data_IF_516884399399
#
_entry.id   IF_516884399399
#
_cell.length_a   1.000
_cell.length_b   1.000
_cell.length_c   1.000
_cell.angle_alpha   90.00
_cell.angle_beta   90.00
_cell.angle_gamma   90.00
#
_symmetry.space_group_name_H-M   'P 1'
#
loop_
_entity.id
_entity.type
_entity.pdbx_description
1 polymer ?
#
# COMPACT_ATOMS: atom_id res chain seq x y z
N UNK A 1 -3.59 6.74 14.33
CA UNK A 1 -4.34 6.60 12.88
C UNK A 1 -5.87 7.65 13.17
N UNK A 2 -6.13 8.26 12.15
CA UNK A 2 -7.16 8.55 11.81
C UNK A 2 -8.41 7.90 11.19
N UNK A 3 -8.63 7.94 10.16
CA UNK A 3 -9.22 6.90 9.46
C UNK A 3 -8.78 5.23 8.66
N UNK A 4 -9.20 4.42 8.82
CA UNK A 4 -9.12 3.25 8.62
C UNK A 4 -8.93 2.89 6.79
N UNK A 5 -7.83 2.92 5.79
CA UNK A 5 -7.60 2.71 4.40
C UNK A 5 -7.08 1.07 4.22
N UNK A 6 -5.88 1.09 4.49
CA UNK A 6 -5.33 -0.46 4.43
C UNK A 6 -4.65 -0.61 5.72
N UNK A 7 -4.78 -2.29 5.23
CA UNK A 7 -4.26 -2.77 6.46
C UNK A 7 -2.96 -4.27 6.15
N UNK A 8 -1.66 -4.63 6.37
CA UNK A 8 -1.07 -5.62 6.33
C UNK A 8 -0.38 -6.02 7.12
N UNK A 9 0.12 -7.24 6.84
CA UNK A 9 0.66 -7.90 8.33
C UNK A 9 2.26 -8.79 7.56
N UNK A 10 3.36 -8.77 8.36
CA UNK A 10 4.42 -9.41 8.71
C UNK A 10 4.24 -10.76 9.34
N UNK A 11 2.81 -10.81 9.70
CA UNK A 11 2.95 -12.20 11.03
C UNK A 11 3.16 -11.85 12.29
N UNK A 12 3.79 -10.72 12.72
CA UNK A 12 4.07 -10.05 13.81
C UNK A 12 3.89 -9.01 14.36
N UNK A 13 3.31 -7.69 13.24
CA UNK A 13 2.82 -6.43 13.29
C UNK A 13 1.70 -6.54 12.29
N UNK A 14 0.42 -5.46 12.47
CA UNK A 14 -0.19 -4.85 11.78
C UNK A 14 0.56 -3.59 11.40
N UNK A 15 0.64 -3.84 9.87
CA UNK A 15 0.53 -2.46 9.21
C UNK A 15 -0.43 -1.44 8.70
N UNK A 16 -0.83 -0.32 8.66
CA UNK A 16 -1.62 0.51 8.70
C UNK A 16 -1.68 1.44 7.67
N UNK A 17 -2.65 2.47 6.91
CA UNK A 17 -2.41 3.12 6.08
C UNK A 17 -3.75 4.06 6.73
N UNK A 18 -3.83 5.53 6.76
CA UNK A 18 -4.99 6.57 6.68
C UNK A 18 -5.35 7.63 5.43
N UNK A 19 -4.23 7.42 4.45
CA UNK A 19 -4.55 8.21 3.06
C UNK A 19 -3.43 9.74 3.67
N UNK A 20 -2.95 9.24 5.16
CA UNK A 20 -2.08 10.46 4.92
C UNK A 20 -0.65 9.82 4.25
N UNK A 21 0.97 10.23 5.07
CA UNK A 21 1.95 9.98 4.58
C UNK A 21 2.50 9.11 5.83
N UNK A 22 1.73 8.46 6.65
CA UNK A 22 2.02 7.77 8.10
C UNK A 22 1.82 6.42 7.38
N UNK A 23 2.85 5.62 7.82
CA UNK A 23 2.73 4.02 7.42
C UNK A 23 2.74 3.75 9.15
N UNK A 24 1.58 3.17 9.53
CA UNK A 24 1.63 2.49 10.95
C UNK A 24 1.99 1.25 11.59
N UNK A 25 2.89 1.06 12.41
CA UNK A 25 2.72 -0.50 12.90
C UNK A 25 2.13 -0.36 14.28
N UNK A 26 1.28 -1.00 14.10
CA UNK A 26 -0.20 -1.51 15.32
C UNK A 26 0.87 -3.10 16.29
N UNK A 27 0.43 -3.44 16.82
CA UNK A 27 -0.04 -4.23 18.25
C UNK A 27 -1.09 -5.23 17.42
N UNK A 28 -1.15 -6.32 17.38
CA UNK A 28 -2.02 -7.15 16.95
C UNK A 28 -3.19 -7.79 18.10
N UNK A 29 -2.61 -7.56 19.61
CA UNK A 29 -3.24 -7.91 20.12
C UNK A 29 -3.73 -6.83 21.62
N UNK A 30 -3.48 -5.63 21.39
CA UNK A 30 -3.81 -4.57 21.92
C UNK A 30 -4.23 -3.51 21.19
N UNK A 31 -4.07 -3.60 19.78
CA UNK A 31 -4.35 -2.87 18.75
C UNK A 31 -4.00 -1.34 19.20
N UNK A 32 -2.80 -1.22 20.01
CA UNK A 32 -2.60 0.16 20.26
C UNK A 32 -1.54 0.18 18.98
N UNK A 33 -1.35 1.58 18.58
CA UNK A 33 0.00 2.33 17.64
C UNK A 33 1.40 2.09 18.75
N UNK A 34 2.22 1.05 17.96
CA UNK A 34 3.27 1.04 18.72
C UNK A 34 4.27 2.05 17.67
N UNK A 35 4.18 2.30 16.76
CA UNK A 35 4.77 3.71 15.79
C UNK A 35 4.37 4.00 14.75
N UNK A 36 4.93 5.27 14.48
CA UNK A 36 4.60 6.10 13.43
C UNK A 36 5.76 6.44 12.17
N UNK A 37 5.33 5.83 10.85
CA UNK A 37 6.30 6.45 10.35
C UNK A 37 5.90 7.06 8.83
N UNK A 38 6.63 7.95 8.95
CA UNK A 38 6.45 8.67 7.75
C UNK A 38 6.87 8.51 6.14
N UNK A 39 6.37 8.22 5.49
CA UNK A 39 6.66 7.70 4.17
C UNK A 39 7.07 8.68 3.28
N UNK A 40 8.32 8.46 2.60
CA UNK A 40 8.55 9.34 1.89
C UNK A 40 9.88 8.79 0.66
N UNK A 41 9.94 9.73 -0.27
CA UNK A 41 10.25 9.61 -1.26
C UNK A 41 11.20 10.14 -2.23
N UNK A 42 12.84 10.38 -1.67
CA UNK A 42 13.60 11.37 -1.74
C UNK A 42 12.77 12.14 -0.71
N UNK A 43 12.83 13.47 -0.52
CA UNK A 43 12.77 14.51 0.51
C UNK A 43 11.01 14.85 0.16
N UNK A 44 10.30 14.01 -0.29
CA UNK A 44 9.24 14.36 -0.55
C UNK A 44 8.06 13.35 0.26
N UNK A 45 7.09 13.56 1.03
CA UNK A 45 6.10 12.36 1.62
C UNK A 45 5.57 12.30 0.38
N UNK A 46 5.36 10.80 0.59
CA UNK A 46 4.18 9.91 -0.24
C UNK A 46 3.32 10.13 0.72
N UNK A 47 1.60 10.97 0.19
CA UNK A 47 0.46 10.73 0.77
C UNK A 47 -0.58 10.19 -0.30
N UNK A 48 -1.96 9.81 0.20
CA UNK A 48 -2.58 8.73 -0.31
C UNK A 48 -2.55 7.47 0.25
N UNK A 49 -1.13 7.02 0.50
CA UNK A 49 -1.71 5.84 1.06
C UNK A 49 -3.05 4.87 1.14
N UNK A 50 -3.34 3.98 0.55
CA UNK A 50 -4.64 3.39 0.32
C UNK A 50 -3.76 2.12 1.04
N UNK A 51 -4.85 0.89 0.13
CA UNK A 51 -4.86 -0.72 0.25
C UNK A 51 -3.23 -0.85 0.35
N UNK A 52 -2.91 -1.82 1.07
CA UNK A 52 -1.60 -2.24 1.89
C UNK A 52 -1.05 -3.82 1.17
N UNK A 53 0.23 -4.55 0.83
CA UNK A 53 0.43 -5.67 1.13
C UNK A 53 1.92 -6.11 1.54
N UNK A 54 1.84 -6.98 2.39
CA UNK A 54 3.28 -7.25 3.05
C UNK A 54 3.54 -8.05 2.13
N UNK A 55 4.90 -8.06 1.38
CA UNK A 55 5.95 -8.87 0.27
C UNK A 55 7.08 -8.35 0.57
N UNK A 56 7.82 -10.18 1.04
CA UNK A 56 9.13 -10.43 1.27
C UNK A 56 10.05 -9.05 1.52
N UNK A 57 9.51 -8.52 3.20
CA UNK A 57 10.39 -7.50 3.96
C UNK A 57 9.55 -6.27 4.03
N UNK A 58 8.72 -5.49 2.53
CA UNK A 58 8.48 -4.65 2.04
C UNK A 58 6.71 -4.65 2.19
N UNK A 59 6.53 -3.07 2.49
CA UNK A 59 4.95 -2.75 2.24
C UNK A 59 4.91 -2.12 1.34
N UNK A 60 3.89 -2.69 0.42
CA UNK A 60 3.63 -2.33 -0.84
C UNK A 60 1.98 -1.81 -0.84
N UNK A 61 1.90 -0.69 -1.33
CA UNK A 61 0.68 0.39 -0.91
C UNK A 61 0.13 0.94 -2.13
N UNK A 62 -1.00 0.98 -2.70
CA UNK A 62 -1.33 1.74 -3.53
C UNK A 62 -1.33 3.30 -3.28
N UNK A 63 -0.95 4.16 -4.31
CA UNK A 63 -1.08 5.18 -4.09
C UNK A 63 -2.44 5.89 -4.68
N UNK A 64 -3.31 6.55 -3.48
CA UNK A 64 -4.91 6.63 -4.23
C UNK A 64 -4.62 7.43 -5.49
N UNK A 65 -6.16 7.56 -6.00
CA UNK A 65 -6.09 8.30 -7.69
C UNK A 65 -4.49 8.12 -8.39
N UNK A 66 -3.49 7.48 -8.08
CA UNK A 66 -2.09 7.32 -9.08
C UNK A 66 -2.71 5.79 -9.73
N UNK A 67 -2.27 5.52 -10.88
CA UNK A 67 -1.91 3.88 -11.14
C UNK A 67 -0.34 3.53 -10.51
N UNK A 68 -0.03 3.90 -9.48
CA UNK A 68 1.18 3.33 -8.75
C UNK A 68 0.97 2.77 -7.59
N UNK A 69 2.01 1.79 -7.33
CA UNK A 69 2.04 1.08 -6.08
C UNK A 69 3.43 1.73 -5.86
N UNK A 70 3.41 1.75 -4.09
CA UNK A 70 4.94 2.71 -3.49
C UNK A 70 5.42 1.01 -3.10
N UNK A 71 6.35 1.04 -3.18
CA UNK A 71 7.45 -0.29 -2.36
C UNK A 71 8.12 0.26 -0.93
N UNK A 72 7.44 -0.10 0.17
CA UNK A 72 7.93 0.95 1.52
C UNK A 72 8.74 0.19 2.36
N UNK A 73 9.96 0.38 2.48
CA UNK A 73 10.83 -0.02 3.93
C UNK A 73 10.02 0.00 5.05
N UNK A 74 9.34 -0.74 5.92
CA UNK A 74 8.31 -0.45 6.88
C UNK A 74 9.28 -0.14 8.13
N UNK A 75 10.92 -0.20 8.04
CA UNK A 75 12.04 0.14 9.24
C UNK A 75 12.24 2.19 8.73
N UNK A 76 12.31 2.01 7.89
CA UNK A 76 12.33 3.84 7.83
C UNK A 76 11.47 4.26 6.86
N UNK A 77 10.38 4.11 6.30
CA UNK A 77 9.71 4.76 5.65
C UNK A 77 9.67 4.75 4.26
N UNK A 78 11.15 5.05 4.06
CA UNK A 78 11.91 5.24 2.34
C UNK A 78 11.37 3.94 1.29
N UNK A 79 10.66 4.85 0.55
CA UNK A 79 10.04 4.46 -0.99
C UNK A 79 11.00 3.85 -1.68
N UNK A 80 11.46 2.55 -1.76
CA UNK A 80 12.67 1.62 -2.32
C UNK A 80 12.60 1.58 -3.74
N UNK A 81 10.87 1.62 -4.31
CA UNK A 81 10.62 1.24 -5.65
C UNK A 81 9.12 1.79 -5.88
N UNK A 82 8.62 1.60 -7.78
CA UNK A 82 7.43 2.18 -7.69
C UNK A 82 7.30 1.31 -8.56
N UNK A 83 6.45 0.32 -8.81
CA UNK A 83 5.47 -0.54 -9.68
C UNK A 83 4.06 0.68 -10.53
N UNK A 84 4.33 0.63 -12.19
CA UNK A 84 3.48 1.53 -12.85
C UNK A 84 2.58 0.94 -13.43
N UNK A 85 1.12 0.61 -12.80
CA UNK A 85 0.14 -0.38 -13.80
C UNK A 85 -0.48 0.44 -14.89
N UNK A 86 -0.27 1.44 -15.12
CA UNK A 86 -1.17 2.33 -16.15
C UNK A 86 -2.04 1.37 -17.09
N UNK A 87 -0.75 0.59 -17.65
CA UNK A 87 -1.26 -0.47 -19.03
C UNK A 87 -2.37 -1.30 -18.67
N UNK A 88 -1.96 -1.75 -17.12
CA UNK A 88 -3.37 -2.89 -17.10
C UNK A 88 -4.75 -2.01 -16.73
N UNK A 89 -4.88 -0.67 -16.38
CA UNK A 89 -6.11 0.08 -16.32
C UNK A 89 -6.61 0.32 -17.87
N UNK A 90 -5.77 0.78 -18.81
CA UNK A 90 -6.28 0.51 -19.93
C UNK A 90 -6.69 -0.68 -20.92
N UNK A 91 -5.99 -1.94 -20.08
CA UNK A 91 -7.03 -2.98 -20.98
C UNK A 91 -7.88 -3.60 -20.07
N UNK A 92 -8.30 -3.15 -19.00
CA UNK A 92 -9.00 -3.36 -18.22
C UNK A 92 -10.82 -3.61 -19.37
N UNK A 93 -11.63 -4.26 -18.82
CA UNK A 93 -12.90 -4.35 -19.42
C UNK A 93 -13.52 -3.23 -19.17
N UNK A 94 -13.56 -2.46 -17.72
CA UNK A 94 -14.08 -1.21 -17.41
C UNK A 94 -13.58 -0.03 -17.52
N UNK A 95 -12.45 0.04 -18.66
CA UNK A 95 -11.74 1.01 -18.99
C UNK A 95 -13.08 2.44 -19.66
N UNK A 96 -14.12 1.81 -19.90
CA UNK A 96 -15.27 2.84 -20.27
C UNK A 96 -15.79 3.45 -18.85
N UNK A 97 -15.62 2.93 -17.71
CA UNK A 97 -16.22 4.07 -16.62
C UNK A 97 -15.23 4.45 -15.41
N UNK A 98 -14.04 5.21 -16.47
CA UNK A 98 -12.85 5.82 -15.31
C UNK A 98 -13.36 6.49 -14.27
N UNK A 99 -14.28 6.97 -14.44
CA UNK A 99 -14.77 7.78 -12.78
C UNK A 99 -14.43 7.35 -11.85
N UNK A 100 -14.55 6.21 -11.52
CA UNK A 100 -15.21 5.27 -10.64
C UNK A 100 -14.51 4.31 -9.97
N UNK A 101 -13.49 3.11 -11.16
CA UNK A 101 -12.31 2.37 -10.85
C UNK A 101 -11.13 2.85 -10.73
N UNK A 102 -10.82 2.64 -9.27
CA UNK A 102 -9.32 3.46 -8.52
C UNK A 102 -8.45 1.94 -8.56
N UNK A 103 -7.19 2.07 -8.88
CA UNK A 103 -6.39 0.72 -8.43
C UNK A 103 -6.54 0.76 -6.50
N UNK A 104 -7.02 0.03 -6.35
CA UNK A 104 -6.74 -0.64 -4.61
C UNK A 104 -6.82 -2.12 -4.94
N UNK A 105 -6.40 -2.92 -4.20
CA UNK A 105 -6.37 -4.19 -3.75
C UNK A 105 -4.63 -4.60 -3.92
N UNK A 106 -4.42 -5.09 -3.69
CA UNK A 106 -2.64 -6.40 -3.90
C UNK A 106 -3.00 -7.50 -2.99
N UNK A 107 -2.60 -8.17 -3.79
CA UNK A 107 -2.44 -9.55 -2.66
C UNK A 107 -1.66 -10.59 -3.10
N UNK A 108 -1.22 -11.06 -2.41
CA UNK A 108 0.23 -11.98 -2.53
C UNK A 108 0.21 -13.24 -2.08
N UNK A 109 0.43 -14.13 -3.70
CA UNK A 109 0.77 -15.46 -3.25
C UNK A 109 2.08 -16.17 -2.41
N UNK A 110 2.32 -15.97 -1.21
CA UNK A 110 3.81 -16.49 -0.85
C UNK A 110 4.69 -17.86 -1.69
N UNK A 111 3.37 -18.99 -1.74
CA UNK A 111 3.79 -19.92 -1.95
C UNK A 111 4.11 -20.37 -3.23
N UNK A 112 3.26 -19.62 -3.90
CA UNK A 112 4.02 -19.18 -5.60
C UNK A 112 4.34 -18.20 -6.39
N UNK A 113 4.53 -17.66 -5.32
CA UNK A 113 5.12 -16.55 -5.52
C UNK A 113 4.40 -15.19 -7.01
N UNK A 114 3.23 -15.36 -6.54
CA UNK A 114 2.23 -14.76 -7.47
C UNK A 114 1.89 -13.11 -6.86
N UNK A 115 1.86 -12.24 -7.24
CA UNK A 115 1.38 -10.87 -7.18
C UNK A 115 -0.12 -10.70 -7.68
N UNK A 116 -1.09 -9.97 -7.48
CA UNK A 116 -2.30 -9.90 -7.99
C UNK A 116 -2.84 -8.71 -7.63
N UNK A 117 -3.71 -7.58 -8.40
CA UNK A 117 -4.20 -6.52 -8.56
C UNK A 117 -4.96 -6.17 -8.65
N UNK A 118 -6.54 -5.33 -8.00
CA UNK A 118 -7.70 -5.05 -8.42
C UNK A 118 -7.60 -3.74 -8.94
N UNK A 119 -8.69 -3.59 -9.84
CA UNK A 119 -9.02 -1.73 -10.21
C UNK A 119 -10.25 -1.25 -9.83
#
# INVERSE_FOLDING_TARGET
MRDGWGLATDGKVVFGSDGTSTLYQIDPESHQVMRMVPVKYQDNDVRYLNELEYINGEVWANAFKTDCIAIISPDSGIVVGWVFLHELRHHSPNSGNMAHDVLNGIAWDEDNHRLFGEF
#
